data_IF_007929726040
#
_entry.id   IF_007929726040
#
_cell.length_a   1.000
_cell.length_b   1.000
_cell.length_c   1.000
_cell.angle_alpha   90.00
_cell.angle_beta   90.00
_cell.angle_gamma   90.00
#
_symmetry.space_group_name_H-M   'P 1'
#
loop_
_entity.id
_entity.type
_entity.pdbx_description
1 polymer ?
#
# COMPACT_ATOMS: atom_id res chain seq x y z
N UNK A 1 -19.68 -22.52 -3.85
CA UNK A 1 -19.76 -20.97 -4.27
C UNK A 1 -18.56 -20.67 -2.93
N UNK A 2 -17.53 -20.12 -3.52
CA UNK A 2 -15.69 -19.98 -2.89
C UNK A 2 -16.30 -18.43 -1.63
N UNK A 3 -16.17 -18.25 -0.64
CA UNK A 3 -15.95 -16.77 -0.62
C UNK A 3 -14.65 -16.17 -0.90
N UNK A 4 -14.99 -15.11 -1.71
CA UNK A 4 -13.90 -14.26 -1.92
C UNK A 4 -13.41 -13.50 -0.55
N UNK A 5 -12.92 -14.03 0.44
CA UNK A 5 -12.53 -13.04 1.48
C UNK A 5 -11.37 -11.54 1.32
N UNK A 6 -12.33 -10.74 1.02
CA UNK A 6 -11.82 -9.43 0.87
C UNK A 6 -11.00 -9.13 1.92
N UNK A 7 -9.68 -9.23 1.92
CA UNK A 7 -8.44 -9.13 2.75
C UNK A 7 -8.98 -7.69 2.82
N UNK A 8 -9.17 -6.79 3.17
CA UNK A 8 -8.91 -5.37 3.47
C UNK A 8 -8.15 -5.48 4.50
N UNK A 9 -6.86 -5.50 4.27
CA UNK A 9 -5.38 -5.12 5.33
C UNK A 9 -5.36 -3.51 5.34
N UNK A 10 -6.18 -3.26 6.05
CA UNK A 10 -5.80 -1.95 6.83
C UNK A 10 -4.59 -2.43 7.74
N UNK A 11 -3.30 -1.94 7.68
CA UNK A 11 -2.54 -1.85 8.74
C UNK A 11 -2.48 -0.62 8.80
N UNK A 12 -3.42 -0.98 10.28
CA UNK A 12 -3.65 0.28 11.70
C UNK A 12 -2.46 0.59 11.66
N UNK A 13 -1.34 0.51 11.42
CA UNK A 13 0.22 0.82 12.12
C UNK A 13 0.24 2.03 11.21
N UNK A 14 0.35 3.39 11.32
CA UNK A 14 0.90 4.06 11.09
C UNK A 14 2.50 4.28 10.21
N UNK A 15 2.81 3.58 9.61
CA UNK A 15 4.26 3.04 9.31
C UNK A 15 5.19 4.56 9.03
N UNK A 16 6.15 4.91 9.93
CA UNK A 16 6.70 5.93 10.13
C UNK A 16 7.48 5.97 8.16
N UNK A 17 7.69 7.12 7.61
CA UNK A 17 8.62 7.11 6.60
C UNK A 17 10.29 6.95 6.91
N UNK A 18 10.57 5.94 5.67
CA UNK A 18 11.78 5.11 6.01
C UNK A 18 12.82 5.99 6.07
N UNK A 19 12.43 7.03 4.86
CA UNK A 19 13.73 7.96 4.47
C UNK A 19 14.16 9.09 5.40
N UNK A 20 12.93 9.64 5.86
CA UNK A 20 12.58 10.30 7.07
C UNK A 20 11.80 10.82 8.50
N UNK A 21 11.55 9.44 8.64
CA UNK A 21 10.46 9.48 9.75
C UNK A 21 8.85 10.34 9.80
N UNK A 22 8.91 10.74 8.82
CA UNK A 22 7.30 11.97 9.02
C UNK A 22 6.25 10.79 8.41
N UNK A 23 4.95 11.10 8.61
CA UNK A 23 3.96 10.91 8.16
C UNK A 23 3.72 10.71 6.72
N UNK A 24 3.24 9.62 6.43
CA UNK A 24 2.69 8.48 5.66
C UNK A 24 1.46 8.68 5.03
N UNK A 25 1.00 8.28 3.83
CA UNK A 25 -0.73 8.67 3.44
C UNK A 25 -0.41 7.38 2.33
N UNK A 26 -2.16 7.10 2.05
CA UNK A 26 -2.44 5.90 1.15
C UNK A 26 -3.29 6.58 -0.09
N UNK A 27 -2.90 6.32 -1.46
CA UNK A 27 -3.58 6.65 -2.25
C UNK A 27 -3.77 5.61 -3.34
N UNK A 28 -4.92 5.76 -3.38
CA UNK A 28 -5.41 4.33 -4.45
C UNK A 28 -5.42 5.19 -5.48
N UNK A 29 -5.14 4.49 -7.34
CA UNK A 29 -5.08 4.23 -8.54
C UNK A 29 -6.34 2.90 -8.89
N UNK A 30 -7.34 3.73 -9.21
CA UNK A 30 -8.15 2.74 -10.18
C UNK A 30 -7.69 2.46 -11.42
N UNK A 31 -7.40 1.10 -11.28
CA UNK A 31 -7.02 1.13 -13.46
C UNK A 31 -8.12 1.17 -14.51
N UNK A 32 -7.68 2.00 -14.82
CA UNK A 32 -8.84 2.21 -16.63
C UNK A 32 -8.92 0.97 -17.19
N UNK A 33 -7.94 -0.06 -17.81
CA UNK A 33 -8.54 -1.02 -18.00
C UNK A 33 -8.75 -2.77 -16.60
N UNK A 34 -10.00 -3.03 -16.79
CA UNK A 34 -10.88 -4.07 -15.78
C UNK A 34 -9.80 -5.01 -15.80
N UNK A 35 -9.00 -5.26 -16.42
CA UNK A 35 -7.92 -6.92 -16.34
C UNK A 35 -7.04 -6.54 -15.47
N UNK A 36 -6.40 -5.03 -15.62
CA UNK A 36 -5.64 -4.68 -14.10
C UNK A 36 -5.86 -4.59 -13.12
N UNK A 37 -5.41 -4.94 -12.05
CA UNK A 37 -5.56 -4.69 -10.32
C UNK A 37 -4.98 -3.20 -10.37
N UNK A 38 -6.16 -2.73 -9.76
CA UNK A 38 -6.02 -1.51 -8.66
C UNK A 38 -4.59 -1.09 -7.96
N UNK A 39 -3.69 -0.36 -7.79
CA UNK A 39 -2.82 0.11 -7.03
C UNK A 39 -2.86 1.19 -6.03
N UNK A 40 -1.73 0.46 -5.18
CA UNK A 40 -2.19 1.37 -4.11
C UNK A 40 -0.49 1.89 -3.45
N UNK A 41 -0.58 3.16 -3.24
CA UNK A 41 0.79 3.46 -2.45
C UNK A 41 0.68 4.06 -1.28
N UNK A 42 2.06 4.48 -0.65
CA UNK A 42 2.05 4.78 0.68
C UNK A 42 2.91 6.15 0.03
N UNK A 43 2.76 7.25 0.41
CA UNK A 43 3.06 8.46 -0.30
C UNK A 43 3.91 9.15 1.15
N UNK A 44 5.09 9.68 1.87
CA UNK A 44 5.53 10.74 2.56
C UNK A 44 4.56 11.82 2.18
N UNK A 45 4.09 12.60 3.53
CA UNK A 45 4.01 14.29 3.17
C UNK A 45 5.34 15.06 3.25
N UNK A 46 5.96 14.70 3.39
CA UNK A 46 7.33 15.53 4.20
C UNK A 46 8.40 15.62 2.39
N UNK A 47 8.93 13.98 2.65
CA UNK A 47 10.38 14.05 1.40
C UNK A 47 9.81 13.40 0.30
N UNK A 48 8.12 13.17 0.18
CA UNK A 48 7.67 12.21 -0.97
C UNK A 48 7.85 10.80 -1.40
N UNK A 49 8.62 10.57 -0.92
CA UNK A 49 9.03 9.30 -0.46
C UNK A 49 7.70 8.41 -0.95
N UNK A 50 7.87 7.45 -1.71
CA UNK A 50 6.66 6.48 -2.73
C UNK A 50 6.58 5.11 -2.59
N UNK A 51 6.12 4.46 -2.17
CA UNK A 51 6.38 2.83 -2.01
C UNK A 51 5.35 2.40 -2.39
N UNK A 52 5.31 1.10 -3.30
CA UNK A 52 3.98 0.20 -3.88
C UNK A 52 3.36 -0.75 -2.38
N UNK A 53 2.22 -0.65 -2.10
CA UNK A 53 1.37 -1.74 -1.20
C UNK A 53 1.83 -3.30 -1.52
N UNK A 54 1.52 -3.81 -2.34
CA UNK A 54 1.47 -4.72 -2.78
C UNK A 54 3.06 -5.13 -2.45
N UNK A 55 4.12 -4.30 -3.08
CA UNK A 55 5.58 -4.98 -3.04
C UNK A 55 5.77 -4.64 -1.62
N UNK A 56 5.26 -3.78 -1.05
CA UNK A 56 5.62 -3.87 0.61
C UNK A 56 5.34 -4.98 1.33
N UNK A 57 3.61 -5.20 1.15
CA UNK A 57 3.48 -6.38 1.82
C UNK A 57 3.84 -7.97 1.49
N UNK A 58 4.88 -7.70 -0.13
CA UNK A 58 5.81 -9.13 -0.31
C UNK A 58 6.99 -8.83 0.83
N UNK A 59 7.15 -7.32 0.40
CA UNK A 59 8.72 -7.75 1.22
C UNK A 59 8.43 -8.30 2.87
N UNK A 60 7.45 -8.19 3.42
CA UNK A 60 6.50 -8.13 5.21
C UNK A 60 6.57 -9.98 5.36
N UNK A 61 6.27 -10.79 4.11
CA UNK A 61 5.89 -12.14 4.32
C UNK A 61 7.09 -12.95 4.07
N UNK A 62 8.23 -12.55 3.84
CA UNK A 62 9.59 -13.16 3.60
C UNK A 62 10.24 -12.85 4.37
N UNK A 63 9.96 -12.56 5.95
CA UNK A 63 11.25 -12.80 6.73
C UNK A 63 11.48 -13.49 7.10
#
# INVERSE_FOLDING_TARGET
MQKIQNWNMQIDVPLPCPSCGGKMYSVGYEATLKILKNRTWHVCKECKFTRNVEEFKKTLCCA
#
